data_IF_758540331110
#
_entry.id   IF_758540331110
#
_cell.length_a   1.000
_cell.length_b   1.000
_cell.length_c   1.000
_cell.angle_alpha   90.00
_cell.angle_beta   90.00
_cell.angle_gamma   90.00
#
_symmetry.space_group_name_H-M   'P 1'
#
loop_
_entity.id
_entity.type
_entity.pdbx_description
1 polymer ?
#
# COMPACT_ATOMS: atom_id res chain seq x y z
N UNK A 1 -45.03 62.04 26.99
CA UNK A 1 -44.94 60.86 25.13
C UNK A 1 -43.59 60.49 25.68
N UNK A 2 -43.22 58.97 26.04
CA UNK A 2 -42.22 58.36 26.03
C UNK A 2 -41.45 57.41 24.96
N UNK A 3 -40.60 57.55 24.09
CA UNK A 3 -40.31 56.43 23.08
C UNK A 3 -39.61 55.64 23.74
N UNK A 4 -39.59 53.99 23.83
CA UNK A 4 -38.66 53.00 24.14
C UNK A 4 -38.14 52.67 22.72
N UNK A 5 -37.00 52.77 22.78
CA UNK A 5 -36.05 52.17 21.39
C UNK A 5 -35.92 51.12 21.73
N UNK A 6 -36.69 50.04 21.12
CA UNK A 6 -35.80 48.93 21.53
C UNK A 6 -34.74 48.49 20.23
N UNK A 7 -33.21 48.19 21.05
CA UNK A 7 -32.21 47.61 20.56
C UNK A 7 -32.47 46.57 20.22
N UNK A 8 -32.41 46.21 19.03
CA UNK A 8 -32.33 44.77 18.21
C UNK A 8 -30.73 44.05 18.83
N UNK A 9 -29.79 43.43 19.36
CA UNK A 9 -28.84 42.90 19.67
C UNK A 9 -29.24 41.79 18.52
N UNK A 10 -28.46 41.40 17.37
CA UNK A 10 -28.08 40.97 16.58
C UNK A 10 -26.83 39.66 16.89
N UNK A 11 -26.99 38.55 17.55
CA UNK A 11 -26.01 37.72 18.25
C UNK A 11 -25.61 36.88 16.66
N UNK A 12 -24.40 37.37 15.73
CA UNK A 12 -24.09 36.71 15.24
C UNK A 12 -23.35 36.05 15.39
N UNK A 13 -23.64 34.45 15.28
CA UNK A 13 -22.97 32.99 15.38
C UNK A 13 -22.26 32.66 14.07
N UNK A 14 -21.00 32.92 14.31
CA UNK A 14 -20.36 32.27 13.55
C UNK A 14 -19.52 31.11 13.70
N UNK A 15 -20.15 30.22 13.25
CA UNK A 15 -19.84 28.68 12.80
C UNK A 15 -18.65 28.81 12.23
N UNK A 16 -17.33 29.11 13.26
CA UNK A 16 -15.65 28.10 12.66
C UNK A 16 -15.84 26.93 12.27
N UNK A 17 -16.12 26.85 10.89
CA UNK A 17 -15.73 25.55 10.51
C UNK A 17 -14.32 25.14 10.37
N UNK A 18 -14.00 24.45 11.31
CA UNK A 18 -12.44 24.14 11.34
C UNK A 18 -12.26 22.15 10.58
N UNK A 19 -11.61 22.92 9.32
CA UNK A 19 -11.38 22.15 8.20
C UNK A 19 -10.00 21.61 9.48
N UNK A 20 -10.29 19.96 9.87
CA UNK A 20 -9.56 19.25 10.13
C UNK A 20 -8.99 18.33 8.98
N UNK A 21 -7.49 19.44 8.48
CA UNK A 21 -6.70 18.76 7.75
C UNK A 21 -6.15 17.26 8.27
N UNK A 22 -6.86 15.97 8.34
CA UNK A 22 -6.12 14.65 8.51
C UNK A 22 -5.33 14.13 7.46
N UNK A 23 -3.97 14.74 8.27
CA UNK A 23 -2.53 14.08 7.26
C UNK A 23 -2.84 12.46 6.50
N UNK A 24 -2.91 12.64 5.63
CA UNK A 24 -2.93 11.17 4.76
C UNK A 24 -1.64 10.97 4.82
N UNK A 25 -1.35 9.82 6.07
CA UNK A 25 -0.32 8.79 6.08
C UNK A 25 -0.81 7.54 5.26
N UNK A 26 0.95 7.33 4.77
CA UNK A 26 0.68 6.05 3.72
C UNK A 26 -0.34 4.93 4.96
N UNK A 27 -1.16 4.34 4.36
CA UNK A 27 -1.75 3.07 4.54
C UNK A 27 -0.39 2.15 4.64
N UNK A 28 -0.42 1.62 5.95
CA UNK A 28 0.64 0.30 6.31
C UNK A 28 -0.06 -1.00 6.65
N UNK A 29 0.30 -2.19 6.20
CA UNK A 29 -0.08 -3.36 7.14
C UNK A 29 1.12 -4.50 7.55
N UNK A 30 0.93 -4.83 8.31
CA UNK A 30 1.49 -6.62 8.77
C UNK A 30 1.45 -7.30 7.78
N UNK A 31 2.53 -8.06 7.76
CA UNK A 31 3.04 -9.53 6.95
C UNK A 31 1.71 -10.20 7.05
N UNK A 32 1.24 -10.63 8.08
CA UNK A 32 -0.10 -11.46 8.84
C UNK A 32 -1.17 -10.58 7.87
N UNK A 33 -1.60 -9.40 8.02
CA UNK A 33 -2.63 -8.72 7.49
C UNK A 33 -2.52 -8.65 5.91
N UNK A 34 -1.58 -8.46 5.56
CA UNK A 34 -1.45 -8.64 3.95
C UNK A 34 -1.39 -10.07 3.46
N UNK A 35 -1.45 -11.16 4.31
CA UNK A 35 -1.55 -12.44 3.69
C UNK A 35 -2.94 -12.72 3.88
N UNK A 36 -3.55 -12.49 4.85
CA UNK A 36 -5.07 -12.36 5.04
C UNK A 36 -5.70 -11.53 4.10
N UNK A 37 -5.57 -10.67 3.70
CA UNK A 37 -6.46 -9.88 2.89
C UNK A 37 -5.81 -10.64 1.15
N UNK A 38 -4.46 -10.95 1.38
CA UNK A 38 -4.33 -11.67 -0.32
C UNK A 38 -5.58 -13.33 -0.40
N UNK A 39 -5.52 -13.98 1.21
CA UNK A 39 -5.98 -15.25 0.91
C UNK A 39 -7.67 -14.76 0.35
N UNK A 40 -8.40 -13.48 1.13
CA UNK A 40 -9.80 -12.96 0.97
C UNK A 40 -9.71 -12.44 -0.24
N UNK A 41 -9.13 -12.43 -1.54
CA UNK A 41 -8.80 -11.32 -2.68
C UNK A 41 -9.65 -9.87 -2.20
N UNK A 42 -8.90 -9.51 -1.06
CA UNK A 42 -9.11 -7.79 -1.01
C UNK A 42 -7.74 -7.23 -1.65
N UNK A 43 -6.64 -7.65 -1.60
CA UNK A 43 -5.90 -7.14 -2.41
C UNK A 43 -4.92 -7.91 -2.99
N UNK A 44 -3.96 -7.61 -3.97
CA UNK A 44 -3.14 -8.14 -4.97
C UNK A 44 -1.69 -7.27 -3.93
N UNK A 45 -0.69 -8.07 -3.96
CA UNK A 45 0.68 -8.38 -2.97
C UNK A 45 1.27 -8.28 -4.36
N UNK A 46 2.07 -7.33 -4.21
CA UNK A 46 3.70 -7.48 -5.38
C UNK A 46 4.61 -7.60 -4.45
N UNK A 47 5.51 -8.29 -4.80
CA UNK A 47 6.64 -9.05 -4.19
C UNK A 47 7.35 -8.00 -5.23
N UNK A 48 8.45 -6.90 -4.60
CA UNK A 48 9.00 -5.66 -5.61
C UNK A 48 10.45 -6.04 -5.03
N UNK A 49 10.87 -6.77 -4.60
CA UNK A 49 12.74 -7.65 -4.32
C UNK A 49 13.21 -7.83 -5.61
N UNK A 50 14.23 -8.27 -5.38
CA UNK A 50 15.16 -8.49 -6.88
C UNK A 50 14.54 -10.56 -6.82
N UNK A 51 15.32 -10.68 -8.30
CA UNK A 51 15.09 -12.32 -8.58
C UNK A 51 15.93 -13.39 -7.36
N UNK A 52 17.64 -12.67 -7.29
CA UNK A 52 18.11 -12.95 -6.12
C UNK A 52 17.24 -13.56 -4.94
N UNK A 53 16.66 -12.43 -4.48
CA UNK A 53 16.05 -12.38 -2.99
C UNK A 53 14.76 -13.55 -2.88
N UNK A 54 14.17 -14.01 -4.28
CA UNK A 54 13.09 -14.69 -4.37
C UNK A 54 13.52 -16.11 -4.70
N UNK A 55 14.52 -15.95 -5.42
CA UNK A 55 15.49 -17.39 -5.42
C UNK A 55 16.09 -17.76 -4.04
N UNK A 56 16.22 -16.71 -3.30
CA UNK A 56 17.01 -17.21 -1.64
C UNK A 56 16.05 -17.86 -0.34
N UNK A 57 14.75 -16.91 -0.52
CA UNK A 57 13.70 -17.10 0.67
C UNK A 57 12.66 -17.15 0.14
N UNK A 58 12.64 -17.58 -1.45
CA UNK A 58 10.58 -18.17 -1.55
C UNK A 58 10.27 -16.59 -1.63
N UNK A 59 9.03 -16.55 -2.02
CA UNK A 59 8.06 -15.69 -2.17
C UNK A 59 6.64 -15.70 -1.42
N UNK A 60 6.26 -14.49 -1.16
CA UNK A 60 5.24 -14.79 -0.21
C UNK A 60 3.27 -15.38 -0.81
N UNK A 61 3.41 -16.47 -0.63
CA UNK A 61 2.35 -17.44 -1.09
C UNK A 61 0.89 -16.23 -1.82
N UNK A 62 0.47 -16.25 -2.67
CA UNK A 62 -0.27 -15.07 -3.47
C UNK A 62 0.39 -14.11 -3.70
N UNK A 63 1.73 -13.44 -4.04
CA UNK A 63 2.21 -12.45 -4.01
C UNK A 63 2.58 -12.68 -5.75
N UNK A 64 2.68 -11.81 -6.73
CA UNK A 64 2.66 -11.27 -8.18
C UNK A 64 4.10 -10.76 -7.44
N UNK A 65 5.57 -11.08 -8.48
CA UNK A 65 6.27 -10.79 -8.29
C UNK A 65 6.70 -9.28 -9.70
N UNK A 66 7.15 -7.98 -9.31
CA UNK A 66 7.71 -7.04 -9.82
C UNK A 66 8.75 -6.67 -9.65
N UNK A 67 9.72 -6.90 -10.19
CA UNK A 67 11.30 -6.57 -9.59
C UNK A 67 11.22 -4.88 -9.76
N UNK A 68 11.87 -3.90 -8.64
CA UNK A 68 12.06 -2.53 -8.38
C UNK A 68 12.88 -2.36 -9.34
N UNK A 69 14.22 -3.46 -9.47
CA UNK A 69 15.39 -3.19 -10.60
C UNK A 69 15.11 -3.19 -12.10
N UNK A 70 13.60 -3.80 -12.64
CA UNK A 70 13.26 -3.71 -13.59
C UNK A 70 13.09 -2.42 -14.11
N UNK A 71 13.74 -2.00 -15.77
CA UNK A 71 13.26 -0.28 -16.24
C UNK A 71 12.63 -0.33 -16.54
N UNK A 72 10.99 -1.48 -16.61
CA UNK A 72 9.67 -1.23 -16.43
C UNK A 72 9.25 -0.71 -15.87
N UNK A 73 9.43 -1.03 -14.57
CA UNK A 73 8.94 -0.94 -12.90
C UNK A 73 7.68 -0.37 -12.79
N UNK A 74 8.09 1.16 -13.25
CA UNK A 74 6.95 1.98 -13.01
C UNK A 74 5.72 1.86 -14.33
N UNK A 75 6.01 1.53 -15.33
CA UNK A 75 5.36 1.16 -16.25
C UNK A 75 4.16 -0.26 -15.91
N UNK A 76 5.37 -0.62 -15.52
CA UNK A 76 4.38 -2.46 -15.01
C UNK A 76 3.48 -1.94 -14.11
N UNK A 77 4.11 -1.44 -12.43
CA UNK A 77 3.36 -0.89 -11.70
C UNK A 77 1.96 0.20 -12.12
N UNK A 78 2.13 0.99 -12.85
CA UNK A 78 0.55 1.86 -13.26
C UNK A 78 -0.34 0.64 -14.41
N UNK A 79 0.39 0.16 -14.97
CA UNK A 79 -0.84 -0.69 -15.70
C UNK A 79 -1.30 -1.86 -14.87
N UNK A 80 -1.04 -2.60 -13.52
CA UNK A 80 -1.15 -3.50 -12.89
C UNK A 80 -2.36 -2.02 -12.02
N UNK A 81 -1.93 -1.11 -11.62
CA UNK A 81 -2.72 -0.28 -10.71
C UNK A 81 -4.15 -0.16 -11.75
N UNK A 82 -4.00 0.98 -12.83
CA UNK A 82 -5.18 0.58 -13.71
C UNK A 82 -6.12 -0.02 -14.53
N UNK A 83 -5.53 -1.55 -14.06
CA UNK A 83 -6.21 -2.69 -14.40
C UNK A 83 -7.05 -2.92 -14.10
N UNK A 84 -6.74 -2.71 -12.52
CA UNK A 84 -7.35 -2.56 -11.02
C UNK A 84 -7.79 -1.70 -10.44
N UNK A 85 -8.63 -0.99 -10.41
CA UNK A 85 -9.26 0.49 -10.08
C UNK A 85 -9.82 0.06 -8.58
N UNK A 86 -10.34 -0.95 -8.78
CA UNK A 86 -11.56 -1.41 -7.65
C UNK A 86 -10.42 -2.46 -6.52
N UNK A 87 -9.37 -2.34 -6.49
CA UNK A 87 -8.41 -3.32 -5.72
C UNK A 87 -7.08 -2.33 -4.97
N UNK A 88 -6.75 -2.91 -3.53
CA UNK A 88 -6.03 -2.30 -3.17
C UNK A 88 -4.33 -2.93 -3.48
N UNK A 89 -3.45 -2.30 -3.75
CA UNK A 89 -1.79 -2.63 -4.11
C UNK A 89 -1.55 -2.96 -2.69
N UNK A 90 -1.21 -4.09 -2.19
CA UNK A 90 0.06 -4.59 -1.16
C UNK A 90 1.08 -4.00 -1.79
N UNK A 91 2.65 -3.52 -1.57
CA UNK A 91 3.80 -3.51 -2.07
C UNK A 91 4.48 -4.21 -0.63
N UNK A 92 5.04 -5.30 -1.17
CA UNK A 92 6.13 -5.74 -0.11
C UNK A 92 7.87 -5.99 -0.74
N UNK A 93 8.81 -5.68 0.17
CA UNK A 93 9.84 -5.70 0.01
C UNK A 93 10.72 -6.35 1.24
N UNK A 94 12.22 -6.80 1.16
CA UNK A 94 13.06 -7.03 2.31
C UNK A 94 12.72 -6.81 4.12
N UNK A 95 12.58 -5.63 3.92
CA UNK A 95 12.88 -4.87 4.82
C UNK A 95 11.50 -3.82 5.27
N UNK A 96 10.91 -3.66 4.67
CA UNK A 96 9.84 -2.24 4.38
C UNK A 96 10.66 -0.87 4.04
N UNK A 97 11.63 -1.21 3.19
CA UNK A 97 12.08 0.52 3.10
C UNK A 97 12.22 0.88 1.52
N UNK A 98 12.15 -0.51 0.91
CA UNK A 98 11.79 -0.30 -0.70
C UNK A 98 10.24 0.35 -0.97
N UNK A 99 9.59 -0.63 -0.40
CA UNK A 99 7.79 -0.77 -0.51
C UNK A 99 7.19 0.72 -0.04
N UNK A 100 7.91 0.99 1.42
CA UNK A 100 7.82 2.26 2.03
C UNK A 100 7.80 3.65 0.97
N UNK A 101 9.19 3.66 0.40
CA UNK A 101 9.88 4.87 -0.40
C UNK A 101 8.49 4.89 -1.60
N UNK A 102 8.20 3.76 -1.98
CA UNK A 102 7.27 3.49 -3.30
C UNK A 102 5.71 3.97 -2.86
N UNK A 103 5.26 3.75 -1.95
CA UNK A 103 3.95 4.47 -1.62
C UNK A 103 4.18 5.42 -1.62
N UNK A 104 4.96 6.41 -0.71
CA UNK A 104 5.10 7.18 -0.25
C UNK A 104 5.35 8.08 -1.70
N UNK A 105 6.24 7.38 -2.49
CA UNK A 105 6.00 8.49 -4.07
C UNK A 105 4.52 8.32 -4.76
N UNK A 106 4.30 7.31 -4.48
CA UNK A 106 2.68 6.94 -5.37
C UNK A 106 1.30 7.76 -4.39
N UNK A 107 1.70 7.93 -3.44
CA UNK A 107 -0.04 8.87 -2.49
C UNK A 107 0.62 10.38 -2.92
N UNK A 108 2.23 10.62 -3.02
CA UNK A 108 2.62 12.39 -3.82
C UNK A 108 1.81 12.55 -4.50
N UNK A 109 1.48 11.74 -6.02
CA UNK A 109 0.99 11.72 -6.98
C UNK A 109 -0.59 11.65 -6.65
N UNK A 110 -1.55 11.45 -5.63
CA UNK A 110 -2.69 11.11 -5.28
C UNK A 110 -3.38 9.44 -5.71
N UNK A 111 -2.07 8.74 -5.57
CA UNK A 111 -2.60 7.04 -5.65
C UNK A 111 -2.88 6.86 -3.97
N UNK A 112 -4.35 6.48 -3.99
CA UNK A 112 -4.76 6.13 -2.58
C UNK A 112 -4.99 4.55 -2.23
N UNK A 113 -4.95 3.82 -2.82
CA UNK A 113 -5.48 2.66 -3.00
C UNK A 113 -3.63 1.71 -3.03
N UNK A 114 -2.70 2.41 -2.23
CA UNK A 114 -1.19 2.04 -2.52
C UNK A 114 -1.23 1.38 -1.30
N UNK A 115 -0.67 0.06 -0.51
CA UNK A 115 -0.49 -0.42 0.98
C UNK A 115 0.99 -0.51 0.73
N UNK A 116 1.87 -0.31 2.39
CA UNK A 116 2.95 -0.45 2.29
C UNK A 116 2.97 -1.87 3.04
N UNK A 117 3.95 -3.15 2.79
CA UNK A 117 3.44 -4.41 4.02
C UNK A 117 4.85 -3.73 4.50
N UNK A 118 4.94 -3.05 5.72
CA UNK A 118 5.71 -2.37 6.37
C UNK A 118 6.63 -3.05 6.93
N UNK A 119 6.69 -4.54 7.38
CA UNK A 119 7.38 -5.28 7.96
C UNK A 119 8.67 -5.60 7.30
N UNK A 120 8.08 -6.33 5.43
CA UNK A 120 8.64 -6.75 5.14
C UNK A 120 8.59 -8.70 4.86
N UNK A 121 9.48 -9.29 4.07
CA UNK A 121 9.67 -10.47 4.21
C UNK A 121 10.28 -10.92 5.19
N UNK A 122 11.43 -9.93 5.72
CA UNK A 122 12.52 -10.44 6.82
C UNK A 122 12.13 -9.94 7.93
N UNK A 123 11.47 -8.91 7.79
CA UNK A 123 11.15 -8.32 9.25
C UNK A 123 11.95 -6.78 9.51
N UNK A 124 11.39 -6.21 10.35
CA UNK A 124 11.95 -4.41 10.21
C UNK A 124 11.32 -3.80 11.60
N UNK A 125 11.64 -3.17 11.98
CA UNK A 125 11.26 -2.03 13.48
C UNK A 125 10.03 -2.33 13.34
N UNK A 126 8.97 -2.20 12.32
CA UNK A 126 7.62 -2.44 12.23
C UNK A 126 6.75 -3.77 12.54
N UNK A 127 7.77 -4.69 12.86
CA UNK A 127 7.46 -6.11 13.19
C UNK A 127 8.49 -7.08 12.39
N UNK A 128 8.01 -8.59 13.16
CA UNK A 128 9.04 -9.33 12.57
C UNK A 128 8.98 -10.43 10.80
N UNK A 129 7.62 -9.37 10.47
CA UNK A 129 8.28 -9.52 8.74
C UNK A 129 7.59 -11.29 8.55
N UNK A 130 7.11 -11.59 7.00
CA UNK A 130 6.40 -12.50 6.49
C UNK A 130 7.09 -14.03 6.82
N UNK A 131 8.72 -14.47 7.08
CA UNK A 131 9.45 -15.30 7.05
C UNK A 131 9.48 -15.86 8.44
N UNK A 132 9.70 -14.97 9.36
CA UNK A 132 9.72 -15.00 10.51
C UNK A 132 8.63 -15.51 11.57
N UNK A 133 7.79 -15.26 11.41
CA UNK A 133 6.34 -15.66 11.53
C UNK A 133 5.73 -17.17 11.25
N UNK A 134 6.63 -17.91 9.82
CA UNK A 134 5.85 -18.51 9.39
C UNK A 134 5.22 -18.66 8.69
N UNK A 135 4.98 -17.92 7.65
CA UNK A 135 3.93 -17.85 6.75
C UNK A 135 4.31 -18.04 5.45
N UNK A 136 3.12 -18.99 4.76
CA UNK A 136 3.42 -19.63 3.46
C UNK A 136 4.06 -18.92 2.41
N UNK A 137 5.12 -19.56 2.18
CA UNK A 137 6.01 -19.35 0.24
C UNK A 137 5.89 -20.02 -0.61
N UNK A 138 6.25 -20.01 -1.84
CA UNK A 138 6.64 -20.47 -2.60
C UNK A 138 7.72 -19.95 -3.68
N UNK A 139 7.92 -20.84 -4.58
CA UNK A 139 9.06 -20.71 -5.24
C UNK A 139 8.65 -19.36 -6.27
N UNK A 140 10.14 -18.85 -7.12
CA UNK A 140 10.03 -17.81 -7.79
C UNK A 140 9.01 -18.08 -9.02
N UNK A 141 9.71 -19.70 -9.74
CA UNK A 141 8.62 -19.87 -10.69
C UNK A 141 7.29 -20.36 -10.47
N UNK A 142 6.66 -20.63 -9.20
CA UNK A 142 5.67 -20.81 -8.83
C UNK A 142 4.96 -19.61 -8.80
N UNK A 143 5.40 -18.34 -8.09
CA UNK A 143 4.70 -17.63 -8.04
C UNK A 143 4.52 -16.52 -9.62
N UNK A 144 5.95 -16.66 -10.75
CA UNK A 144 6.50 -15.81 -11.90
C UNK A 144 4.94 -16.94 -13.01
N UNK A 145 4.41 -17.93 -12.30
CA UNK A 145 3.37 -18.59 -13.13
C UNK A 145 2.32 -17.97 -12.53
N UNK A 146 1.79 -17.27 -11.40
CA UNK A 146 0.49 -17.07 -10.79
C UNK A 146 0.57 -15.81 -11.22
N UNK A 147 1.73 -14.55 -11.68
CA UNK A 147 1.75 -13.30 -12.23
C UNK A 147 0.89 -13.29 -13.45
N UNK A 148 -0.28 -12.58 -13.95
CA UNK A 148 -0.84 -12.63 -15.10
C UNK A 148 0.38 -12.29 -16.19
N UNK A 149 0.09 -13.10 -16.90
CA UNK A 149 1.65 -12.78 -18.42
C UNK A 149 1.71 -11.09 -18.79
N UNK A 150 1.00 -10.65 -18.99
CA UNK A 150 1.17 -8.81 -19.28
C UNK A 150 2.33 -8.10 -18.03
N UNK A 151 2.19 -8.19 -17.34
CA UNK A 151 2.75 -7.95 -16.30
C UNK A 151 3.96 -8.23 -15.47
N UNK A 152 4.70 -9.98 -16.45
CA UNK A 152 5.73 -10.27 -15.80
C UNK A 152 6.34 -9.88 -16.33
N UNK A 153 7.82 -9.71 -15.47
CA UNK A 153 9.15 -9.74 -15.49
C UNK A 153 9.87 -10.21 -16.75
N UNK A 154 10.96 -10.13 -17.40
CA UNK A 154 11.43 -10.92 -18.33
C UNK A 154 12.86 -11.14 -17.50
#
# INVERSE_FOLDING_TARGET
MTFLAKTRLFLSCHVALMFIATALSAETMSAQQAFEAVENNEIILLDIRTEGEWKQSGVGKGAWLLNLKDRQFGAKLFAIIDANPDKKIGLICAVGGRSGYVVDALEKRGHQNIIDVAEGMLGSAKGPGWLKIGLPTVSMDKAHAATPSEFRTN
#
